data_IF_806778705475
#
_entry.id   IF_806778705475
#
_cell.length_a   1.000
_cell.length_b   1.000
_cell.length_c   1.000
_cell.angle_alpha   90.00
_cell.angle_beta   90.00
_cell.angle_gamma   90.00
#
_symmetry.space_group_name_H-M   'P 1'
#
loop_
_entity.id
_entity.type
_entity.pdbx_description
1 polymer ?
#
# COMPACT_ATOMS: atom_id res chain seq x y z
N UNK A 1 8.10 -17.55 -4.62
CA UNK A 1 8.53 -17.22 -5.53
C UNK A 1 8.05 -15.12 -5.28
N UNK A 2 7.23 -15.18 -4.51
CA UNK A 2 6.29 -13.53 -4.38
C UNK A 2 6.75 -13.56 -3.15
N UNK A 3 7.19 -13.45 -2.43
CA UNK A 3 7.86 -13.53 -0.62
C UNK A 3 9.19 -12.18 -1.21
N UNK A 4 9.87 -12.83 -1.79
CA UNK A 4 11.08 -11.87 -2.06
C UNK A 4 10.91 -10.35 -2.65
N UNK A 5 9.87 -10.79 -3.68
CA UNK A 5 9.60 -9.25 -4.58
C UNK A 5 8.78 -7.74 -3.72
N UNK A 6 7.87 -8.05 -2.67
CA UNK A 6 7.68 -7.47 -2.24
C UNK A 6 8.27 -6.95 -0.89
N UNK A 7 9.46 -7.53 0.02
CA UNK A 7 9.98 -7.27 0.92
C UNK A 7 11.12 -6.58 0.18
N UNK A 8 12.00 -7.04 -0.82
CA UNK A 8 12.99 -5.98 -1.65
C UNK A 8 11.92 -5.05 -1.62
N UNK A 9 11.01 -4.63 -2.71
CA UNK A 9 10.91 -3.65 -3.03
C UNK A 9 10.21 -2.12 -1.77
N UNK A 10 9.53 -2.77 -0.90
CA UNK A 10 9.49 -2.16 0.46
C UNK A 10 10.29 -2.06 1.05
N UNK A 11 11.73 -3.09 1.32
CA UNK A 11 12.80 -2.40 1.95
C UNK A 11 14.19 -2.19 1.52
N UNK A 12 14.09 -2.61 0.55
CA UNK A 12 14.58 -1.21 -0.55
C UNK A 12 13.98 0.33 -0.81
N UNK A 13 12.87 0.52 -1.06
CA UNK A 13 12.24 1.64 -0.66
C UNK A 13 12.46 2.23 0.72
N UNK A 14 12.65 1.58 1.32
CA UNK A 14 13.06 1.87 3.04
C UNK A 14 14.49 2.23 3.11
N UNK A 15 15.79 1.45 2.37
CA UNK A 15 16.74 1.86 2.35
C UNK A 15 17.02 3.02 1.52
N UNK A 16 16.51 3.27 0.23
CA UNK A 16 16.64 4.73 -0.54
C UNK A 16 16.44 5.74 0.50
N UNK A 17 15.41 5.56 1.36
CA UNK A 17 14.95 6.64 2.53
C UNK A 17 15.68 6.67 3.35
N UNK A 18 16.95 6.00 4.12
CA UNK A 18 18.01 6.07 4.78
C UNK A 18 18.78 7.59 4.44
N UNK A 19 18.51 7.91 3.24
CA UNK A 19 19.44 9.10 2.96
C UNK A 19 18.31 10.62 2.32
N UNK A 20 17.33 10.85 3.06
CA UNK A 20 16.33 11.93 2.19
C UNK A 20 16.07 11.90 0.32
N UNK A 21 16.34 10.64 0.09
CA UNK A 21 16.67 10.84 -1.21
C UNK A 21 15.32 10.33 -1.75
N UNK A 22 14.51 9.89 -1.56
CA UNK A 22 12.85 9.30 -1.91
C UNK A 22 12.10 11.12 -1.84
N UNK A 23 12.04 11.66 -0.94
CA UNK A 23 11.98 12.91 -0.80
C UNK A 23 12.43 14.18 -1.71
N UNK A 24 13.75 13.92 -1.91
CA UNK A 24 14.68 15.20 -2.81
C UNK A 24 13.97 14.64 -3.98
N UNK A 25 14.14 13.25 -4.76
CA UNK A 25 13.73 13.11 -5.68
C UNK A 25 12.15 13.24 -6.48
N UNK A 26 11.41 13.06 -5.44
CA UNK A 26 9.83 13.17 -5.47
C UNK A 26 9.94 14.90 -5.59
N UNK A 27 10.71 15.63 -5.04
CA UNK A 27 10.92 17.48 -4.95
C UNK A 27 11.12 17.70 -6.38
N UNK A 28 11.98 17.34 -6.87
CA UNK A 28 12.80 17.51 -8.32
C UNK A 28 11.97 16.69 -9.43
N UNK A 29 10.88 16.16 -9.29
CA UNK A 29 9.39 15.83 -10.28
C UNK A 29 7.92 16.50 -9.90
N UNK A 30 7.89 17.09 -11.00
CA UNK A 30 6.90 18.55 -11.00
C UNK A 30 5.01 17.52 -11.03
N UNK A 31 5.23 16.05 -10.78
CA UNK A 31 3.96 15.30 -10.55
C UNK A 31 3.44 14.86 -9.19
N UNK A 32 4.27 15.35 -8.44
CA UNK A 32 3.60 14.97 -7.27
C UNK A 32 3.17 16.06 -6.15
N UNK A 33 2.12 15.86 -5.48
CA UNK A 33 1.81 16.33 -4.85
C UNK A 33 2.07 16.16 -3.16
N UNK A 34 2.72 17.06 -2.88
CA UNK A 34 3.15 16.63 -1.26
C UNK A 34 1.87 17.16 -0.22
N UNK A 35 1.56 16.72 0.87
CA UNK A 35 0.94 17.03 2.00
C UNK A 35 1.37 16.98 3.20
N UNK A 36 1.85 18.04 3.96
CA UNK A 36 2.20 18.14 5.39
C UNK A 36 0.67 17.83 6.54
N UNK A 37 0.79 17.58 7.61
CA UNK A 37 -0.16 17.22 8.41
C UNK A 37 0.43 17.59 9.82
N UNK A 38 0.19 19.42 10.39
CA UNK A 38 0.50 19.94 11.23
C UNK A 38 -0.08 19.36 13.01
N UNK A 39 -0.88 18.72 12.42
CA UNK A 39 -2.11 17.56 13.64
C UNK A 39 -2.30 16.52 13.24
N UNK A 40 -2.34 15.51 14.11
CA UNK A 40 -3.22 14.02 13.73
C UNK A 40 -5.02 14.18 13.07
N UNK A 41 -5.05 13.71 11.80
CA UNK A 41 -6.61 13.26 11.26
C UNK A 41 -5.58 11.51 10.50
N UNK A 42 -5.86 10.70 11.65
CA UNK A 42 -5.84 9.22 10.89
C UNK A 42 -4.14 8.40 12.04
N UNK A 43 -3.63 7.86 11.59
CA UNK A 43 -2.62 7.19 12.18
C UNK A 43 -1.86 7.83 12.44
N UNK A 44 -1.15 7.87 13.87
CA UNK A 44 -0.97 8.87 14.74
C UNK A 44 0.33 9.21 14.59
N UNK A 45 1.10 7.59 12.96
CA UNK A 45 2.19 7.71 12.86
C UNK A 45 2.57 8.57 11.50
N UNK A 46 1.54 8.95 10.64
CA UNK A 46 1.67 9.19 9.52
C UNK A 46 1.66 11.50 9.53
N UNK A 47 2.57 11.68 8.85
CA UNK A 47 2.98 12.94 9.43
C UNK A 47 3.53 13.78 7.90
N UNK A 48 3.63 12.67 6.73
CA UNK A 48 3.89 13.68 5.53
C UNK A 48 3.11 12.52 4.52
N UNK A 49 2.88 12.92 3.40
CA UNK A 49 2.04 12.38 2.16
C UNK A 49 2.57 12.63 0.62
N UNK A 50 2.96 11.81 -0.02
CA UNK A 50 3.22 12.11 -1.40
C UNK A 50 2.35 11.35 -2.63
N UNK A 51 2.05 12.13 -3.17
CA UNK A 51 0.83 11.70 -4.02
C UNK A 51 1.12 11.86 -5.32
N UNK A 52 1.02 11.17 -6.71
CA UNK A 52 1.53 10.78 -7.65
C UNK A 52 0.30 10.48 -8.72
N UNK A 53 0.14 11.09 -9.79
CA UNK A 53 -0.62 10.84 -11.24
C UNK A 53 -1.83 11.03 -10.81
N UNK A 54 -2.16 12.01 -10.52
CA UNK A 54 -3.47 12.00 -9.37
C UNK A 54 -4.02 10.80 -8.02
N UNK A 55 -3.23 10.47 -7.73
CA UNK A 55 -3.38 9.95 -5.96
C UNK A 55 -3.76 7.70 -6.96
N UNK A 56 -2.93 7.89 -8.10
CA UNK A 56 -2.91 6.45 -8.19
C UNK A 56 -1.60 5.73 -7.59
N UNK A 57 -0.43 7.01 -6.85
CA UNK A 57 0.67 6.09 -5.57
C UNK A 57 0.34 7.07 -5.19
N UNK A 58 0.40 6.39 -3.60
CA UNK A 58 0.74 7.29 -2.53
C UNK A 58 1.58 7.03 -1.31
N UNK A 59 2.32 7.77 -1.15
CA UNK A 59 3.27 7.35 0.08
C UNK A 59 3.28 7.76 0.88
N UNK A 60 3.28 7.24 2.13
CA UNK A 60 3.09 7.54 3.67
C UNK A 60 4.44 8.09 4.33
N UNK A 61 4.79 8.91 4.94
CA UNK A 61 5.72 8.76 6.17
C UNK A 61 5.86 9.46 7.45
N UNK A 62 6.91 8.78 8.47
CA UNK A 62 6.21 9.34 9.33
C UNK A 62 7.26 10.21 10.19
N UNK A 63 6.87 11.06 10.99
CA UNK A 63 7.87 12.41 12.02
C UNK A 63 9.39 12.33 11.47
N UNK A 64 9.90 10.66 11.58
CA UNK A 64 11.63 10.59 11.34
C UNK A 64 11.65 10.62 9.84
N UNK A 65 10.61 11.09 8.90
CA UNK A 65 10.57 10.82 7.57
C UNK A 65 10.78 9.35 7.25
N UNK A 66 10.74 8.03 7.70
CA UNK A 66 10.32 6.98 7.51
C UNK A 66 9.49 6.61 6.58
N UNK A 67 9.42 6.01 5.15
CA UNK A 67 8.28 5.55 5.00
C UNK A 67 7.66 4.36 5.70
N UNK A 68 6.60 4.25 5.58
CA UNK A 68 5.43 3.05 6.51
C UNK A 68 4.64 3.12 5.96
N UNK A 69 4.44 3.39 5.04
CA UNK A 69 3.41 2.78 4.23
C UNK A 69 3.09 3.50 2.33
N UNK A 70 2.80 2.45 1.31
CA UNK A 70 2.53 2.41 0.04
C UNK A 70 1.62 2.09 -0.24
N UNK A 71 0.31 3.27 -0.92
CA UNK A 71 -0.90 2.95 -1.31
C UNK A 71 -0.92 2.98 -3.11
N UNK A 72 -1.84 2.20 -3.43
CA UNK A 72 -1.91 1.61 -5.15
C UNK A 72 -3.30 2.00 -5.55
N UNK A 73 -3.71 2.52 -6.50
CA UNK A 73 -4.98 3.16 -6.29
C UNK A 73 -5.39 3.12 -7.95
N UNK A 74 -6.56 3.37 -8.41
CA UNK A 74 -6.77 4.09 -9.62
C UNK A 74 -5.45 4.76 -10.06
N UNK A 75 -5.67 4.15 -11.50
CA UNK A 75 -4.86 4.90 -12.37
C UNK A 75 -2.85 4.43 -12.46
N UNK A 76 -3.12 3.72 -11.39
CA UNK A 76 -2.12 2.81 -11.47
C UNK A 76 -1.84 1.71 -12.33
N UNK A 77 -1.10 1.44 -13.15
CA UNK A 77 -0.51 0.19 -14.48
C UNK A 77 0.54 -0.76 -13.95
N UNK A 78 0.71 -1.03 -12.57
CA UNK A 78 1.38 -1.91 -12.72
C UNK A 78 0.94 -3.16 -11.69
N UNK A 79 1.32 -4.32 -11.63
CA UNK A 79 0.89 -5.65 -11.36
C UNK A 79 1.87 -6.24 -9.51
N UNK A 80 0.51 -6.42 -8.61
CA UNK A 80 1.08 -7.20 -7.84
C UNK A 80 1.12 -8.43 -8.23
N UNK A 81 1.80 -9.38 -7.81
CA UNK A 81 2.26 -11.15 -7.88
C UNK A 81 2.40 -10.66 -9.75
N UNK A 82 2.90 -9.85 -10.45
CA UNK A 82 3.07 -9.87 -11.72
C UNK A 82 2.06 -10.23 -12.58
N UNK A 83 0.03 -10.09 -11.98
CA UNK A 83 -0.78 -10.24 -12.54
C UNK A 83 -2.13 -10.20 -11.93
N UNK A 84 -1.86 -9.43 -10.93
CA UNK A 84 -3.25 -8.35 -10.29
C UNK A 84 -2.98 -7.16 -10.50
N UNK A 85 -3.74 -6.20 -10.32
CA UNK A 85 -4.47 -5.09 -10.71
C UNK A 85 -5.32 -4.40 -10.28
N UNK A 86 -5.20 -3.03 -9.89
CA UNK A 86 -6.31 -2.41 -9.56
C UNK A 86 -7.65 -2.37 -10.53
N UNK A 87 -8.72 -2.63 -10.01
CA UNK A 87 -10.15 -3.37 -10.86
C UNK A 87 -10.21 -4.75 -11.11
N UNK A 88 -8.84 -5.43 -10.82
CA UNK A 88 -9.21 -7.07 -10.81
C UNK A 88 -10.35 -7.65 -9.87
N UNK A 89 -10.85 -8.56 -10.10
CA UNK A 89 -11.35 -9.22 -8.75
C UNK A 89 -10.83 -9.81 -7.63
N UNK A 90 -10.88 -9.44 -6.56
CA UNK A 90 -10.31 -9.78 -5.29
C UNK A 90 -10.10 -11.33 -5.13
N UNK A 91 -11.08 -12.35 -5.66
CA UNK A 91 -11.16 -13.67 -5.16
C UNK A 91 -9.33 -13.90 -6.14
N UNK A 92 -8.57 -13.25 -7.17
CA UNK A 92 -7.76 -13.61 -7.75
C UNK A 92 -6.67 -13.54 -6.88
N UNK A 93 -6.48 -13.23 -5.78
CA UNK A 93 -5.78 -12.63 -4.63
C UNK A 93 -5.37 -14.03 -4.03
N UNK A 94 -6.47 -14.65 -3.53
CA UNK A 94 -6.98 -16.00 -3.03
C UNK A 94 -5.81 -17.14 -3.79
N UNK A 95 -5.06 -17.22 -5.17
CA UNK A 95 -4.12 -17.97 -5.61
C UNK A 95 -3.00 -18.01 -5.26
N UNK A 96 -2.34 -16.28 -4.33
CA UNK A 96 -1.36 -16.12 -3.85
C UNK A 96 -1.30 -15.88 -2.24
N UNK A 97 -2.44 -15.53 -1.61
CA UNK A 97 -2.29 -15.34 -0.68
C UNK A 97 -3.76 -15.82 0.01
N UNK A 98 -3.80 -16.45 1.56
CA UNK A 98 -4.88 -16.35 2.04
C UNK A 98 -5.97 -14.84 2.37
N UNK A 99 -6.66 -14.25 2.65
CA UNK A 99 -7.35 -13.31 2.79
C UNK A 99 -8.45 -13.53 4.31
N UNK A 100 -8.08 -12.79 5.10
CA UNK A 100 -8.61 -12.16 6.37
C UNK A 100 -9.26 -10.86 6.18
N UNK A 101 -10.55 -10.80 6.60
CA UNK A 101 -11.54 -9.39 6.12
C UNK A 101 -11.80 -8.84 7.49
N UNK A 102 -11.15 -7.79 7.86
CA UNK A 102 -11.09 -7.03 8.86
C UNK A 102 -12.40 -5.95 8.70
N UNK A 103 -13.61 -5.92 9.96
CA UNK A 103 -14.55 -5.63 9.94
C UNK A 103 -14.55 -4.26 10.54
N UNK A 104 -13.47 -4.01 11.31
CA UNK A 104 -13.27 -2.10 11.68
C UNK A 104 -12.76 -1.24 10.82
N UNK A 105 -11.84 -2.02 10.01
CA UNK A 105 -10.94 -1.30 9.12
C UNK A 105 -11.99 -1.55 7.52
N UNK A 106 -12.22 -2.52 7.29
CA UNK A 106 -13.23 -2.76 6.16
C UNK A 106 -11.97 -2.85 5.14
N UNK A 107 -11.15 -3.32 5.56
CA UNK A 107 -9.76 -4.19 4.73
C UNK A 107 -9.91 -5.53 4.88
N UNK A 108 -9.09 -6.25 3.29
CA UNK A 108 -8.80 -7.43 3.52
C UNK A 108 -7.20 -7.91 3.77
N UNK A 109 -6.80 -8.27 4.35
CA UNK A 109 -5.37 -8.59 4.90
C UNK A 109 -5.00 -9.67 4.34
N UNK A 110 -4.27 -10.08 3.59
CA UNK A 110 -3.12 -11.23 2.80
C UNK A 110 -2.37 -11.64 3.90
N UNK A 111 -2.15 -13.15 4.35
CA UNK A 111 -1.72 -13.44 4.95
C UNK A 111 -0.80 -14.30 4.01
N UNK A 112 0.49 -13.04 3.87
CA UNK A 112 1.71 -13.89 3.21
C UNK A 112 2.66 -14.33 4.78
N UNK A 113 3.19 -15.45 4.47
CA UNK A 113 3.84 -15.82 4.76
C UNK A 113 5.02 -15.07 5.76
N UNK A 114 5.21 -15.07 7.18
CA UNK A 114 6.37 -14.63 7.94
C UNK A 114 7.67 -13.59 7.27
N UNK A 115 6.97 -12.29 7.57
CA UNK A 115 7.77 -10.90 7.06
C UNK A 115 6.93 -10.04 7.61
N UNK A 116 8.05 -9.08 8.07
CA UNK A 116 8.12 -7.53 8.82
C UNK A 116 7.20 -6.34 7.41
N UNK A 117 6.24 -6.85 6.82
CA UNK A 117 5.74 -5.98 5.94
C UNK A 117 3.99 -6.59 5.37
N UNK A 118 2.83 -5.84 5.44
CA UNK A 118 1.93 -6.44 6.10
C UNK A 118 1.46 -5.63 4.41
N UNK A 119 -0.06 -6.68 3.74
CA UNK A 119 -0.32 -6.41 2.70
C UNK A 119 -1.89 -6.22 2.75
N UNK A 120 -2.58 -5.25 2.47
CA UNK A 120 -4.30 -4.98 2.76
C UNK A 120 -4.36 -4.54 1.70
N UNK A 121 -5.95 -5.42 1.50
CA UNK A 121 -7.03 -5.11 -0.02
C UNK A 121 -7.85 -4.09 0.52
N UNK A 122 -8.23 -3.02 -0.26
CA UNK A 122 -9.65 -2.74 -0.67
C UNK A 122 -9.99 -2.75 -1.42
N UNK A 123 -11.69 -3.25 -1.15
CA UNK A 123 -12.45 -3.53 -2.29
C UNK A 123 -13.63 -2.73 -2.41
N UNK A 124 -14.34 -3.94 -1.40
CA UNK A 124 -15.80 -3.08 -1.01
C UNK A 124 -15.92 -3.27 0.49
N UNK A 125 -16.16 -3.11 1.18
CA UNK A 125 -16.82 -3.15 2.65
C UNK A 125 -17.88 -3.99 3.29
N UNK A 126 -17.15 -5.92 2.58
CA UNK A 126 -17.54 -6.47 2.96
C UNK A 126 -16.49 -8.10 2.73
N UNK A 127 -17.35 -8.81 3.39
CA UNK A 127 -16.11 -9.86 3.23
C UNK A 127 -16.67 -10.31 1.86
N UNK A 128 -15.49 -11.02 1.23
CA UNK A 128 -15.26 -11.91 -0.07
C UNK A 128 -16.59 -12.51 -0.40
N UNK A 129 -16.84 -13.67 1.14
CA UNK A 129 -17.96 -14.50 0.90
C UNK A 129 -19.72 -14.20 0.89
N UNK A 130 -19.57 -12.36 1.37
CA UNK A 130 -21.07 -12.18 0.93
C UNK A 130 -21.60 -11.42 -0.42
N UNK A 131 -19.69 -10.81 -1.34
CA UNK A 131 -19.97 -10.91 -2.13
C UNK A 131 -18.53 -11.08 -3.06
N UNK A 132 -18.81 -12.08 -3.80
CA UNK A 132 -17.73 -12.28 -4.43
C UNK A 132 -16.89 -11.59 -5.61
N UNK A 133 -17.91 -10.92 -6.26
CA UNK A 133 -18.01 -10.14 -7.25
C UNK A 133 -16.77 -8.84 -7.17
N UNK A 134 -16.68 -8.56 -5.84
CA UNK A 134 -15.82 -7.17 -5.72
C UNK A 134 -14.83 -7.18 -6.53
N UNK A 135 -13.96 -5.85 -6.48
CA UNK A 135 -12.85 -5.07 -7.69
C UNK A 135 -11.99 -4.64 -6.45
N UNK A 136 -10.47 -4.74 -6.55
CA UNK A 136 -9.80 -4.64 -6.12
C UNK A 136 -9.74 -3.01 -6.22
N UNK A 137 -9.66 -1.91 -5.23
CA UNK A 137 -9.91 -0.28 -5.11
C UNK A 137 -8.45 0.23 -5.06
N UNK A 138 -7.87 -0.57 -3.47
CA UNK A 138 -6.32 -0.19 -3.84
C UNK A 138 -5.65 -1.46 -2.90
N UNK A 139 -4.40 -1.51 -2.94
CA UNK A 139 -3.74 -1.90 -2.76
C UNK A 139 -2.83 -1.05 -1.62
N UNK A 140 -2.24 -1.88 -0.12
CA UNK A 140 -1.82 -1.02 0.66
C UNK A 140 -0.44 -2.22 1.34
N UNK A 141 0.56 -1.51 0.97
CA UNK A 141 2.04 -2.17 1.66
C UNK A 141 2.40 -1.66 3.10
N UNK A 142 2.82 -2.04 3.67
CA UNK A 142 2.61 -1.33 5.08
C UNK A 142 3.77 -2.20 6.04
N UNK A 143 4.56 -1.95 6.83
CA UNK A 143 5.70 -2.01 7.73
C UNK A 143 4.33 -2.49 9.31
N UNK A 144 3.60 -2.50 9.38
CA UNK A 144 2.71 -3.18 10.25
C UNK A 144 2.20 -5.02 9.93
N UNK A 145 2.59 -5.50 10.79
CA UNK A 145 2.05 -7.10 10.72
C UNK A 145 0.67 -6.42 11.94
N UNK A 146 -0.46 -6.91 11.49
CA UNK A 146 -1.75 -6.96 12.26
C UNK A 146 -1.71 -8.60 12.74
#
# INVERSE_FOLDING_TARGET
MHKAEFSELFVDAKHWNQATQIQEAIGETASWLHVVYDNVVGDDRITEDYYYSYGAVRLAFDAAGTLVMIVLAEGYQGTLFDEIRIGDRLDRVLNHADLHYDDVDELHHASIAEGEIGLSIYAEESPLFNLPDQKISRIFVHDDFL
#
